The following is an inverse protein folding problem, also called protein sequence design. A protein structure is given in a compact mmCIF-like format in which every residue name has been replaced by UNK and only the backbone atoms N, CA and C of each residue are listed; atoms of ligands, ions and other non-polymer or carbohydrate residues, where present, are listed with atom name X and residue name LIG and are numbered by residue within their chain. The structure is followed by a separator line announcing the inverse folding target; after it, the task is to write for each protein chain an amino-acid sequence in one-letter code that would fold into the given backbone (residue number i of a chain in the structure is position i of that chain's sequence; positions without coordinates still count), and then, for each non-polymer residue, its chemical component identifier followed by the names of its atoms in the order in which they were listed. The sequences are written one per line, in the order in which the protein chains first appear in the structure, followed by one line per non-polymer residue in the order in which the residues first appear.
data_IF_150095235100
#
_entry.id   IF_150095235100
#
_cell.length_a   1.000
_cell.length_b   1.000
_cell.length_c   1.000
_cell.angle_alpha   90.00
_cell.angle_beta   90.00
_cell.angle_gamma   90.00
#
_symmetry.space_group_name_H-M   'P 1'
#
loop_
_entity.id
_entity.type
_entity.pdbx_description
1 polymer ?
#
# COMPACT_ATOMS: atom_id res chain seq x y z
N UNK A 1 -4.17 -20.53 -11.84
CA UNK A 1 -4.14 -20.78 -10.07
C UNK A 1 -2.67 -20.10 -9.97
N UNK A 2 -1.60 -19.63 -11.00
CA UNK A 2 -0.38 -19.51 -10.81
C UNK A 2 -0.12 -18.17 -10.59
N UNK A 3 -1.21 -17.38 -10.83
CA UNK A 3 -0.77 -15.66 -10.51
C UNK A 3 -0.63 -15.64 -9.17
N UNK A 4 -1.28 -15.88 -8.09
CA UNK A 4 -1.20 -15.06 -6.56
C UNK A 4 0.39 -16.09 -6.18
N UNK A 5 0.58 -16.86 -6.19
CA UNK A 5 1.74 -17.70 -5.95
C UNK A 5 2.62 -16.70 -6.11
N UNK A 6 3.13 -16.41 -7.50
CA UNK A 6 4.46 -15.54 -8.32
C UNK A 6 3.65 -14.10 -8.18
N UNK A 7 3.20 -13.57 -7.29
CA UNK A 7 2.72 -12.09 -6.87
C UNK A 7 3.56 -11.43 -6.44
N UNK A 8 4.69 -10.62 -6.00
CA UNK A 8 5.45 -9.97 -5.33
C UNK A 8 4.63 -9.06 -4.05
N UNK A 9 5.51 -9.36 -3.08
CA UNK A 9 4.79 -8.53 -1.62
C UNK A 9 4.33 -6.84 -2.25
N UNK A 10 3.52 -6.64 -2.09
CA UNK A 10 2.51 -4.99 -1.89
C UNK A 10 2.69 -4.60 -0.66
N UNK A 11 3.20 -3.55 -0.69
CA UNK A 11 3.26 -2.71 0.20
C UNK A 11 2.30 -1.18 0.16
N UNK A 12 1.60 -0.85 0.98
CA UNK A 12 0.78 0.23 0.59
C UNK A 12 1.16 1.30 1.91
N UNK A 13 1.17 2.78 2.26
CA UNK A 13 1.09 3.57 3.05
C UNK A 13 0.49 4.81 2.58
N UNK A 14 -0.08 5.09 3.83
CA UNK A 14 -0.85 6.33 3.77
C UNK A 14 -0.82 6.99 4.75
N UNK A 15 -1.05 8.57 5.33
CA UNK A 15 -0.97 9.57 6.16
C UNK A 15 -2.44 9.19 7.00
N UNK A 16 -3.19 9.15 6.74
CA UNK A 16 -4.54 9.03 7.45
C UNK A 16 -4.85 7.39 7.68
N UNK A 17 -4.63 6.98 9.14
CA UNK A 17 -5.08 5.69 9.16
C UNK A 17 -6.77 5.27 9.50
N UNK A 18 -7.68 6.42 8.89
CA UNK A 18 -9.12 5.49 8.30
C UNK A 18 -9.07 4.73 7.01
N UNK A 19 -7.75 6.06 6.07
CA UNK A 19 -7.88 5.17 4.56
C UNK A 19 -7.09 4.06 4.97
N UNK A 20 -6.12 3.75 5.78
CA UNK A 20 -5.59 2.07 5.93
C UNK A 20 -6.22 1.21 6.62
N UNK A 21 -7.69 1.75 7.62
CA UNK A 21 -8.31 0.62 8.01
C UNK A 21 -9.38 -0.20 6.73
N UNK A 22 -9.99 1.25 6.01
CA UNK A 22 -10.53 1.05 5.10
C UNK A 22 -9.94 0.05 3.80
N UNK A 23 -8.68 -0.11 3.84
CA UNK A 23 -8.02 -1.06 3.10
C UNK A 23 -7.33 -1.71 3.25
N UNK A 24 -7.14 -1.90 4.78
CA UNK A 24 -6.90 -3.48 5.17
C UNK A 24 -8.31 -4.07 4.99
N UNK A 25 -9.43 -3.60 4.99
CA UNK A 25 -10.63 -4.15 4.81
C UNK A 25 -10.80 -4.87 3.75
N UNK A 26 -10.52 -4.30 2.55
CA UNK A 26 -10.94 -4.42 1.30
C UNK A 26 -9.94 -5.90 1.03
N UNK A 27 -8.74 -5.70 1.70
CA UNK A 27 -7.50 -6.63 1.09
C UNK A 27 -8.13 -7.98 1.94
N UNK A 28 -8.80 -7.87 3.03
CA UNK A 28 -8.90 -9.18 3.82
C UNK A 28 -10.22 -9.50 3.04
N UNK A 29 -11.45 -8.68 2.30
CA UNK A 29 -12.49 -8.80 1.71
C UNK A 29 -11.61 -9.64 0.65
N UNK A 30 -10.46 -9.06 -0.31
CA UNK A 30 -10.16 -10.05 -1.46
C UNK A 30 -9.18 -11.50 -1.37
N UNK A 31 -8.83 -11.74 -0.02
CA UNK A 31 -8.66 -12.50 0.69
C UNK A 31 -7.05 -12.38 -0.30
N UNK A 32 -6.53 -11.43 -0.04
CA UNK A 32 -5.23 -11.00 -0.66
C UNK A 32 -3.99 -10.64 1.23
N UNK A 33 -4.66 -10.82 2.08
CA UNK A 33 -4.20 -10.63 3.40
C UNK A 33 -3.15 -10.79 3.21
N UNK A 34 -2.52 -12.15 2.84
CA UNK A 34 -1.34 -12.58 3.20
C UNK A 34 -0.07 -11.80 1.90
N UNK A 35 -0.48 -11.40 0.89
CA UNK A 35 0.40 -10.75 -0.12
C UNK A 35 0.81 -8.63 0.00
N UNK A 36 -0.34 -8.93 0.72
CA UNK A 36 -0.57 -6.86 0.67
C UNK A 36 -0.48 -6.76 1.84
N UNK A 37 0.75 -5.85 1.93
CA UNK A 37 0.64 -5.18 3.28
C UNK A 37 0.42 -3.01 3.60
N UNK A 38 -0.64 -3.02 4.70
CA UNK A 38 -1.24 -1.01 4.25
C UNK A 38 -0.78 -0.97 6.00
N UNK A 39 -0.33 -0.09 5.77
CA UNK A 39 -0.51 0.71 7.59
C UNK A 39 0.04 2.29 7.25
N UNK A 40 -0.11 2.86 8.30
CA UNK A 40 0.26 4.30 8.51
C UNK A 40 1.35 4.72 8.42
N UNK A 41 1.58 5.46 7.62
CA UNK A 41 2.93 6.41 7.50
C UNK A 41 2.93 7.66 5.91
N UNK A 42 3.24 8.55 6.93
CA UNK A 42 3.57 9.64 5.76
C UNK A 42 4.69 9.52 4.95
N UNK A 43 4.22 10.28 3.85
CA UNK A 43 5.61 10.29 2.46
C UNK A 43 6.62 10.71 3.00
N UNK A 44 6.75 11.98 4.16
CA UNK A 44 7.84 12.71 4.66
C UNK A 44 8.41 11.86 5.30
N UNK A 45 8.17 10.32 6.12
CA UNK A 45 9.19 10.07 6.68
C UNK A 45 9.55 9.09 6.34
N UNK A 46 11.18 8.98 7.16
CA UNK A 46 12.97 8.71 6.73
C UNK A 46 12.57 7.51 6.61
N UNK A 47 11.26 6.69 7.15
CA UNK A 47 11.84 5.27 7.10
C UNK A 47 11.62 4.59 5.67
N UNK A 48 12.63 3.75 5.37
CA UNK A 48 12.49 2.70 4.06
C UNK A 48 11.03 2.14 3.77
N UNK A 49 10.99 2.56 2.69
CA UNK A 49 8.96 2.39 1.79
C UNK A 49 9.41 0.95 1.42
N UNK A 50 11.18 0.12 0.76
CA UNK A 50 10.76 -0.73 0.56
C UNK A 50 10.42 -1.98 1.42
N UNK A 51 10.19 -2.99 1.25
CA UNK A 51 10.31 -4.15 1.81
C UNK A 51 11.33 -4.90 1.77
N UNK A 52 11.55 -5.18 2.98
CA UNK A 52 13.40 -5.60 3.65
C UNK A 52 13.93 -6.08 2.92
N UNK A 53 15.02 -5.90 2.22
CA UNK A 53 16.17 -6.88 1.75
C UNK A 53 16.11 -6.24 -0.39
N UNK A 54 15.20 -5.55 -0.59
CA UNK A 54 14.80 -5.07 -2.23
C UNK A 54 15.55 -3.49 -2.23
N UNK A 55 16.45 -3.10 -2.87
CA UNK A 55 17.15 -2.48 -3.71
C UNK A 55 15.98 -1.68 -4.83
N UNK A 56 15.37 -2.46 -5.09
CA UNK A 56 14.66 -1.94 -6.47
C UNK A 56 12.96 -2.63 -6.59
N UNK A 57 12.35 -1.89 -7.06
CA UNK A 57 10.65 -2.00 -7.25
C UNK A 57 9.96 -0.60 -8.41
N UNK A 58 8.88 -1.52 -7.73
CA UNK A 58 8.03 -0.33 -8.72
C UNK A 58 7.34 0.20 -7.75
N UNK A 59 6.94 1.92 -8.09
CA UNK A 59 6.00 2.39 -6.92
C UNK A 59 5.03 3.34 -8.10
N UNK A 60 3.80 2.77 -7.05
CA UNK A 60 2.45 4.12 -8.05
C UNK A 60 2.37 4.83 -6.96
N UNK A 61 1.74 5.83 -7.03
CA UNK A 61 1.44 7.01 -5.98
C UNK A 61 0.26 7.46 -6.87
N UNK A 62 -1.20 7.81 -6.15
CA UNK A 62 -2.00 8.77 -6.59
C UNK A 62 -2.22 9.94 -5.33
N UNK A 63 -1.49 11.04 -5.96
CA UNK A 63 -1.27 12.34 -4.37
C UNK A 63 -2.52 13.08 -4.92
N UNK A 64 -2.63 13.63 -3.50
CA UNK A 64 -3.62 14.35 -3.90
C UNK A 64 -4.04 15.81 -4.99
N UNK A 65 -4.51 15.95 -5.93
CA UNK A 65 -4.87 16.16 -6.92
C UNK A 65 -6.04 17.79 -6.13
N UNK A 66 -5.25 18.35 -5.27
CA UNK A 66 -6.03 19.88 -5.15
C UNK A 66 -7.21 20.02 -4.81
N UNK A 67 -8.21 20.45 -4.33
CA UNK A 67 -9.54 20.90 -4.04
C UNK A 67 -10.40 20.41 -5.34
N UNK A 68 -11.39 19.62 -4.67
CA UNK A 68 -12.75 19.27 -5.50
C UNK A 68 -13.08 20.54 -5.96
N UNK A 69 -13.01 20.70 -7.18
CA UNK A 69 -14.08 21.73 -7.79
C UNK A 69 -15.75 21.59 -7.45
N UNK A 70 -15.93 22.32 -6.47
CA UNK A 70 -17.28 22.37 -5.88
C UNK A 70 -17.67 23.75 -6.44
#
# INVERSE_FOLDING_TARGET
TDGLEKMPRIVGYDADGQMVRRALANIAASGLDKQVHCEKRAVESREQYFPDGHSAGLVLLNPPYGERLG
#
